data_IF_068612346465
#
_entry.id   IF_068612346465
#
_cell.length_a   1.000
_cell.length_b   1.000
_cell.length_c   1.000
_cell.angle_alpha   90.00
_cell.angle_beta   90.00
_cell.angle_gamma   90.00
#
_symmetry.space_group_name_H-M   'P 1'
#
loop_
_entity.id
_entity.type
_entity.pdbx_description
1 polymer ?
#
# COMPACT_ATOMS: atom_id res chain seq x y z
N UNK A 1 0.77 -34.82 26.39
CA UNK A 1 0.80 -33.81 25.35
C UNK A 1 0.04 -34.26 24.16
N UNK A 2 -0.13 -36.08 23.46
CA UNK A 2 -0.59 -36.67 22.46
C UNK A 2 -1.98 -36.10 22.37
N UNK A 3 -2.67 -36.00 23.77
CA UNK A 3 -4.41 -35.62 23.71
C UNK A 3 -4.71 -34.34 24.33
N UNK A 4 -4.24 -33.09 24.17
CA UNK A 4 -4.18 -31.61 23.81
C UNK A 4 -4.39 -31.24 22.28
N UNK A 5 -3.17 -32.49 21.62
CA UNK A 5 -3.14 -32.01 20.14
C UNK A 5 -4.18 -32.16 19.32
N UNK A 6 -5.15 -33.38 19.64
CA UNK A 6 -6.16 -33.74 19.30
C UNK A 6 -7.52 -33.03 19.19
N UNK A 7 -7.75 -32.39 20.93
CA UNK A 7 -8.66 -31.50 21.10
C UNK A 7 -8.58 -29.82 20.62
N UNK A 8 -7.26 -29.12 20.25
CA UNK A 8 -7.31 -28.49 20.01
C UNK A 8 -7.68 -28.55 17.99
N UNK A 9 -6.85 -29.95 17.29
CA UNK A 9 -7.27 -30.03 16.06
C UNK A 9 -9.02 -30.61 15.77
N UNK A 10 -9.86 -30.74 16.74
CA UNK A 10 -11.42 -30.99 16.78
C UNK A 10 -11.86 -29.58 16.95
N UNK A 11 -11.01 -28.27 17.79
CA UNK A 11 -12.02 -27.03 17.89
C UNK A 11 -11.61 -26.49 16.91
N UNK A 12 -10.50 -26.56 15.65
CA UNK A 12 -10.36 -26.07 14.69
C UNK A 12 -11.43 -26.34 13.55
N UNK A 13 -11.93 -27.77 13.57
CA UNK A 13 -12.45 -28.30 12.67
C UNK A 13 -13.80 -28.18 12.82
N UNK A 14 -14.47 -27.42 14.19
CA UNK A 14 -15.94 -27.73 14.57
C UNK A 14 -15.98 -26.07 14.19
N UNK A 15 -15.48 -25.14 13.92
CA UNK A 15 -15.29 -23.66 13.36
C UNK A 15 -15.66 -23.78 11.67
N UNK A 16 -15.22 -24.71 11.17
CA UNK A 16 -15.40 -25.01 9.34
C UNK A 16 -16.68 -25.62 8.79
N UNK A 17 -17.58 -25.76 9.77
CA UNK A 17 -19.02 -26.66 9.35
C UNK A 17 -20.03 -25.68 9.74
N UNK A 18 -20.35 -24.63 10.13
CA UNK A 18 -21.26 -23.50 10.46
C UNK A 18 -21.48 -22.35 9.73
N UNK A 19 -22.82 -22.78 8.68
CA UNK A 19 -23.23 -22.08 7.71
C UNK A 19 -23.91 -20.55 8.09
N UNK A 20 -23.74 -20.76 9.68
CA UNK A 20 -24.18 -19.14 9.99
C UNK A 20 -22.50 -18.34 10.47
N UNK A 21 -22.66 -17.30 9.51
CA UNK A 21 -21.31 -16.58 10.06
C UNK A 21 -21.69 -15.29 10.27
N UNK A 22 -23.20 -15.47 11.01
CA UNK A 22 -23.62 -13.77 11.95
C UNK A 22 -23.13 -13.06 13.13
N UNK A 23 -22.00 -13.79 13.35
CA UNK A 23 -21.29 -13.60 14.74
C UNK A 23 -19.83 -13.73 14.47
N UNK A 24 -19.17 -14.09 12.91
CA UNK A 24 -17.95 -13.34 12.63
C UNK A 24 -17.90 -12.42 11.71
N UNK A 25 -16.37 -11.16 11.50
CA UNK A 25 -16.50 -10.68 10.72
C UNK A 25 -15.02 -10.96 10.19
N UNK A 26 -14.83 -10.77 8.56
CA UNK A 26 -13.66 -11.36 8.34
C UNK A 26 -13.06 -10.37 7.69
N UNK A 27 -12.21 -9.49 8.11
CA UNK A 27 -11.48 -7.93 7.58
C UNK A 27 -10.35 -8.70 7.06
N UNK A 28 -9.33 -7.78 5.77
CA UNK A 28 -8.06 -7.77 5.00
C UNK A 28 -7.54 -6.89 4.89
N UNK A 29 -6.75 -6.68 5.56
CA UNK A 29 -6.09 -5.37 5.67
C UNK A 29 -4.58 -5.18 4.98
N UNK A 30 -3.82 -4.11 4.77
CA UNK A 30 -2.32 -4.29 4.81
C UNK A 30 -2.02 -4.40 6.20
N UNK A 31 -1.09 -4.96 6.37
CA UNK A 31 0.27 -5.40 7.54
C UNK A 31 0.61 -3.74 8.12
N UNK A 32 0.74 -3.65 9.48
CA UNK A 32 0.76 -2.39 10.09
C UNK A 32 -0.14 -1.23 9.89
N UNK A 33 -1.40 -1.54 9.65
CA UNK A 33 -2.01 -0.51 9.05
C UNK A 33 -3.44 -0.04 9.66
N UNK A 34 -3.60 -0.48 10.95
CA UNK A 34 -4.45 -0.52 12.01
C UNK A 34 -4.09 -0.40 13.37
N UNK A 35 -4.26 0.97 14.35
CA UNK A 35 -3.94 1.11 15.67
C UNK A 35 -4.08 0.25 16.70
N UNK A 36 -3.60 -0.24 17.75
CA UNK A 36 -3.43 -1.17 19.10
C UNK A 36 -4.98 -0.90 19.67
N UNK A 37 -5.47 -1.86 19.42
CA UNK A 37 -7.00 -2.10 20.35
C UNK A 37 -8.01 -1.94 19.40
N UNK A 38 -8.20 -1.61 18.47
CA UNK A 38 -9.57 -0.54 17.65
C UNK A 38 -10.46 -2.35 17.50
N UNK A 39 -9.33 -3.06 16.85
CA UNK A 39 -10.77 -4.44 16.39
C UNK A 39 -11.13 -4.44 17.84
N UNK A 40 -10.45 -4.79 19.43
CA UNK A 40 -11.03 -5.20 20.43
C UNK A 40 -12.29 -4.62 21.05
N UNK A 41 -12.20 -2.96 20.27
CA UNK A 41 -12.98 -1.91 20.84
C UNK A 41 -14.22 -1.90 19.47
N UNK A 42 -13.87 -2.11 18.30
CA UNK A 42 -15.33 -2.23 17.44
C UNK A 42 -16.16 -3.67 18.12
N UNK A 43 -15.41 -4.31 18.50
CA UNK A 43 -16.31 -5.86 19.02
C UNK A 43 -17.13 -5.17 19.94
N UNK A 44 -16.98 -4.63 20.98
CA UNK A 44 -17.36 -3.90 21.99
C UNK A 44 -18.79 -2.97 21.45
N UNK A 45 -18.04 -1.90 21.15
CA UNK A 45 -18.99 -0.85 20.21
C UNK A 45 -20.04 -1.64 18.82
N UNK A 46 -19.75 -2.58 18.57
CA UNK A 46 -20.72 -3.25 18.16
C UNK A 46 -22.03 -3.68 18.41
N UNK A 47 -21.39 -4.42 19.79
CA UNK A 47 -22.41 -4.69 20.24
C UNK A 47 -23.22 -3.83 21.24
N UNK A 48 -22.35 -2.98 21.51
CA UNK A 48 -23.45 -1.29 22.28
C UNK A 48 -24.15 -1.13 21.38
N UNK A 49 -23.84 -0.91 20.27
CA UNK A 49 -25.08 -0.56 19.09
C UNK A 49 -25.70 -1.57 18.59
N UNK A 50 -25.77 -2.82 18.68
CA UNK A 50 -26.71 -3.61 18.03
C UNK A 50 -27.16 -5.00 19.22
N UNK A 51 -27.01 -5.20 19.76
CA UNK A 51 -26.57 -5.92 21.00
C UNK A 51 -26.74 -7.52 20.84
N UNK A 52 -25.43 -7.19 19.60
CA UNK A 52 -25.23 -8.52 18.95
C UNK A 52 -23.41 -8.83 19.05
N UNK A 53 -23.15 -10.23 19.41
CA UNK A 53 -21.79 -10.61 19.72
C UNK A 53 -21.40 -10.74 18.61
N UNK A 54 -20.05 -10.19 18.25
CA UNK A 54 -19.08 -10.12 16.62
C UNK A 54 -17.78 -10.42 17.40
N UNK A 55 -17.26 -11.26 16.51
CA UNK A 55 -15.76 -11.66 16.65
C UNK A 55 -14.79 -11.90 15.11
N UNK A 56 -14.09 -10.78 15.87
CA UNK A 56 -13.51 -10.18 13.94
C UNK A 56 -12.15 -11.22 13.95
N UNK A 57 -12.07 -11.63 12.91
CA UNK A 57 -11.14 -12.38 11.80
C UNK A 57 -10.30 -11.54 11.24
N UNK A 58 -9.11 -10.61 11.95
CA UNK A 58 -8.51 -9.80 11.09
C UNK A 58 -7.30 -10.55 10.37
N UNK A 59 -6.89 -10.25 8.99
CA UNK A 59 -6.00 -10.73 8.26
C UNK A 59 -5.49 -10.15 7.49
N UNK A 60 -4.02 -9.93 7.04
CA UNK A 60 -3.49 -8.88 6.51
C UNK A 60 -2.74 -9.57 5.06
N UNK A 61 -2.30 -8.60 3.81
CA UNK A 61 -1.81 -8.87 2.87
C UNK A 61 -0.61 -7.71 2.80
N UNK A 62 0.38 -7.81 1.88
CA UNK A 62 1.29 -6.93 1.35
C UNK A 62 1.89 -6.45 -0.05
N UNK A 63 0.29 -7.16 -0.84
CA UNK A 63 0.36 -6.79 -2.76
C UNK A 63 -0.85 -6.82 -2.67
N UNK A 64 -1.04 -5.93 -3.24
CA UNK A 64 -3.08 -5.51 -4.00
C UNK A 64 -3.56 -7.01 -4.58
N UNK A 65 -2.83 -7.47 -5.68
CA UNK A 65 -2.70 -8.28 -6.65
C UNK A 65 -2.95 -9.72 -6.46
N UNK A 66 -2.32 -10.12 -5.32
CA UNK A 66 -2.28 -11.56 -4.57
C UNK A 66 -3.68 -11.06 -3.65
N UNK A 67 -4.07 -9.96 -2.79
CA UNK A 67 -5.09 -9.89 -2.18
C UNK A 67 -6.20 -10.24 -3.39
N UNK A 68 -6.25 -9.50 -4.52
CA UNK A 68 -7.90 -9.24 -5.85
C UNK A 68 -7.95 -10.57 -5.85
N UNK A 69 -6.57 -11.91 -6.31
CA UNK A 69 -6.55 -12.97 -7.05
C UNK A 69 -7.48 -13.60 -5.76
N UNK A 70 -7.14 -13.72 -4.62
CA UNK A 70 -8.26 -14.29 -3.87
C UNK A 70 -9.66 -14.50 -3.62
N UNK A 71 -9.64 -12.74 -3.75
CA UNK A 71 -11.10 -12.71 -4.27
C UNK A 71 -11.63 -12.86 -5.39
N UNK A 72 -11.22 -12.46 -6.61
CA UNK A 72 -11.80 -13.38 -8.05
C UNK A 72 -11.43 -14.45 -7.98
N UNK A 73 -10.47 -15.21 -8.10
CA UNK A 73 -10.61 -16.41 -8.30
C UNK A 73 -10.81 -17.64 -7.23
N UNK A 74 -10.17 -17.22 -6.12
CA UNK A 74 -10.47 -17.55 -5.04
C UNK A 74 -12.02 -18.00 -4.32
N UNK A 75 -12.61 -16.73 -4.92
CA UNK A 75 -14.27 -16.97 -4.13
C UNK A 75 -14.06 -16.75 -2.64
N UNK A 76 -13.15 -16.10 -2.15
CA UNK A 76 -12.60 -16.21 -0.24
C UNK A 76 -13.87 -14.90 -0.16
N UNK A 77 -14.14 -15.56 1.15
CA UNK A 77 -15.42 -15.09 1.94
C UNK A 77 -14.96 -13.69 2.68
N UNK A 78 -13.89 -13.25 2.65
CA UNK A 78 -13.80 -11.32 3.29
C UNK A 78 -15.35 -10.76 3.38
N UNK A 79 -15.65 -10.11 4.15
CA UNK A 79 -16.68 -9.23 4.56
C UNK A 79 -16.23 -7.41 4.13
N UNK A 80 -14.84 -7.32 4.82
CA UNK A 80 -14.15 -5.88 4.27
C UNK A 80 -12.88 -6.07 4.06
N UNK A 81 -12.50 -5.26 3.00
CA UNK A 81 -11.30 -5.43 2.37
C UNK A 81 -10.81 -4.09 1.97
N UNK A 82 -9.23 -3.92 2.26
CA UNK A 82 -8.74 -2.42 2.06
C UNK A 82 -7.98 -2.63 1.06
N UNK A 83 -8.31 -2.29 -0.16
CA UNK A 83 -7.25 -2.31 -1.55
C UNK A 83 -7.11 -0.73 -1.68
N UNK A 84 -6.01 -0.27 -2.76
CA UNK A 84 -6.04 0.83 -2.47
C UNK A 84 -6.50 1.06 -4.23
N UNK A 85 -6.65 2.70 -4.44
CA UNK A 85 -7.94 3.08 -5.32
C UNK A 85 -7.85 2.29 -7.14
N UNK A 86 -7.20 1.91 -7.39
CA UNK A 86 -6.35 1.18 -8.87
C UNK A 86 -7.56 -0.09 -8.65
N UNK A 87 -7.08 -0.50 -7.47
CA UNK A 87 -7.65 -2.51 -7.40
C UNK A 87 -9.27 -1.71 -7.05
N UNK A 88 -9.90 -1.41 -6.56
CA UNK A 88 -11.24 -0.69 -6.37
C UNK A 88 -11.65 -0.65 -7.56
N UNK A 89 -11.73 0.68 -8.45
CA UNK A 89 -11.40 0.71 -10.29
C UNK A 89 -11.37 -0.70 -10.34
N UNK A 90 -10.38 -1.65 -10.50
CA UNK A 90 -10.87 -3.08 -10.93
C UNK A 90 -11.73 -3.45 -10.69
N UNK A 91 -12.34 -3.87 -9.18
CA UNK A 91 -13.16 -4.36 -8.83
C UNK A 91 -14.50 -3.98 -9.01
N UNK A 92 -14.98 -3.18 -9.20
CA UNK A 92 -15.86 -1.92 -9.90
C UNK A 92 -16.37 -2.81 -11.53
N UNK A 93 -15.13 -2.30 -12.09
CA UNK A 93 -15.06 -3.27 -13.26
C UNK A 93 -15.74 -4.27 -13.48
N UNK A 94 -14.99 -4.90 -12.62
CA UNK A 94 -15.46 -6.68 -12.76
C UNK A 94 -16.82 -7.14 -11.62
N UNK A 95 -17.45 -6.05 -11.35
CA UNK A 95 -18.58 -6.67 -10.25
C UNK A 95 -18.64 -7.44 -9.06
N UNK A 96 -17.32 -6.94 -8.66
CA UNK A 96 -16.87 -8.07 -7.36
C UNK A 96 -16.77 -7.11 -5.90
N UNK A 97 -17.68 -5.73 -6.09
CA UNK A 97 -17.75 -5.07 -4.91
C UNK A 97 -19.80 -4.89 -4.65
N UNK A 98 -19.95 -4.81 -3.62
CA UNK A 98 -21.17 -5.09 -2.93
C UNK A 98 -21.78 -3.43 -2.80
N UNK A 99 -22.64 -2.74 -3.38
CA UNK A 99 -22.89 -1.49 -3.06
C UNK A 99 -23.10 -0.78 -1.77
N UNK A 100 -22.55 -0.02 -0.87
CA UNK A 100 -22.38 0.58 0.96
C UNK A 100 -24.17 0.72 1.07
N UNK A 101 -24.66 -0.04 1.94
CA UNK A 101 -26.38 0.58 2.27
C UNK A 101 -25.96 1.32 3.53
N UNK A 102 -25.74 3.00 3.60
CA UNK A 102 -25.53 3.76 4.40
C UNK A 102 -26.84 3.63 5.34
N UNK A 103 -27.96 3.81 4.12
CA UNK A 103 -29.36 3.73 4.84
C UNK A 103 -29.46 2.76 6.45
N UNK A 104 -28.75 2.11 6.16
CA UNK A 104 -28.85 0.69 7.21
C UNK A 104 -28.44 1.22 9.27
N UNK A 105 -27.05 1.93 8.55
CA UNK A 105 -26.25 2.98 10.14
C UNK A 105 -27.52 4.38 10.41
N UNK A 106 -27.90 3.69 12.04
CA UNK A 106 -28.94 5.07 12.56
C UNK A 106 -27.95 6.31 12.23
N UNK A 107 -28.84 7.36 11.85
CA UNK A 107 -28.26 9.13 11.89
C UNK A 107 -27.50 9.23 13.21
N UNK A 108 -27.56 8.56 14.43
CA UNK A 108 -26.94 9.03 15.59
C UNK A 108 -25.65 8.65 15.35
N UNK A 109 -24.94 7.63 14.77
CA UNK A 109 -23.84 7.06 14.34
C UNK A 109 -23.25 7.05 13.18
N UNK A 110 -24.11 7.83 12.36
CA UNK A 110 -23.78 7.68 11.14
C UNK A 110 -22.05 8.40 10.78
N UNK A 111 -20.74 8.19 11.16
CA UNK A 111 -20.01 8.92 11.14
C UNK A 111 -19.33 8.55 9.44
N UNK A 112 -19.57 8.05 8.44
CA UNK A 112 -19.54 8.35 7.08
C UNK A 112 -20.09 9.56 6.72
N UNK A 113 -20.86 9.69 6.82
CA UNK A 113 -21.58 10.73 6.13
C UNK A 113 -21.27 11.95 7.10
N UNK A 114 -20.98 12.64 8.15
CA UNK A 114 -20.43 13.54 9.48
C UNK A 114 -19.09 13.44 8.86
N UNK A 115 -18.21 12.94 8.35
CA UNK A 115 -16.92 13.42 8.35
C UNK A 115 -15.92 12.68 6.99
N UNK A 116 -17.13 13.18 6.38
CA UNK A 116 -16.55 13.47 4.89
C UNK A 116 -15.33 14.91 4.44
N UNK A 117 -14.77 14.42 3.91
CA UNK A 117 -13.84 15.48 3.21
C UNK A 117 -14.32 15.64 1.80
N UNK A 118 -14.77 16.95 1.32
CA UNK A 118 -14.65 17.14 0.27
C UNK A 118 -13.64 17.00 -0.94
N UNK A 119 -12.65 16.90 -0.89
CA UNK A 119 -11.75 16.06 -1.71
C UNK A 119 -11.81 14.62 -1.88
N UNK A 120 -11.88 14.23 -1.12
CA UNK A 120 -11.70 12.60 -0.99
C UNK A 120 -12.88 12.14 -1.66
N UNK A 121 -13.98 12.89 -1.36
CA UNK A 121 -15.54 12.54 -1.85
C UNK A 121 -15.39 12.94 -3.58
N UNK A 122 -14.64 13.90 -3.74
CA UNK A 122 -14.29 13.77 -5.37
C UNK A 122 -13.16 13.04 -5.49
N UNK A 123 -12.55 12.60 -5.33
CA UNK A 123 -11.27 11.76 -6.27
C UNK A 123 -11.79 10.36 -6.02
N UNK A 124 -12.53 9.55 -5.40
CA UNK A 124 -13.40 8.38 -5.24
C UNK A 124 -14.34 8.82 -6.42
N UNK A 125 -15.05 9.36 -6.79
CA UNK A 125 -15.52 9.21 -8.38
C UNK A 125 -15.10 9.74 -9.37
N UNK A 126 -13.52 10.22 -9.66
CA UNK A 126 -12.29 9.82 -10.20
C UNK A 126 -11.91 8.88 -10.79
N UNK A 127 -11.95 7.55 -9.90
CA UNK A 127 -11.51 6.34 -9.63
C UNK A 127 -11.86 5.65 -10.85
N UNK A 128 -13.65 6.01 -11.06
CA UNK A 128 -14.32 5.30 -12.23
C UNK A 128 -14.94 6.12 -12.76
N UNK A 129 -15.14 6.32 -14.18
CA UNK A 129 -15.73 7.14 -14.87
C UNK A 129 -17.48 6.93 -15.37
N UNK A 130 -17.26 6.00 -14.89
CA UNK A 130 -19.36 5.13 -15.15
C UNK A 130 -19.88 4.77 -13.86
N UNK A 131 -19.21 4.44 -12.65
CA UNK A 131 -19.59 4.18 -11.52
C UNK A 131 -19.20 5.14 -10.21
N UNK A 132 -19.93 5.68 -9.56
CA UNK A 132 -19.52 6.45 -8.48
C UNK A 132 -18.85 5.51 -7.36
N UNK A 133 -17.30 5.42 -7.28
CA UNK A 133 -17.03 4.56 -6.07
C UNK A 133 -17.33 4.96 -4.98
N UNK A 134 -17.88 5.72 -4.37
CA UNK A 134 -18.11 6.20 -3.41
C UNK A 134 -20.04 5.83 -2.55
N UNK A 135 -20.50 4.78 -3.68
CA UNK A 135 -20.75 4.02 -3.68
C UNK A 135 -21.00 2.69 -3.46
N UNK A 136 -19.80 2.18 -3.36
CA UNK A 136 -19.27 0.85 -3.10
C UNK A 136 -17.84 0.99 -2.37
N UNK A 137 -17.41 1.94 -1.83
CA UNK A 137 -15.96 2.32 -0.75
C UNK A 137 -16.01 3.48 -0.29
N UNK A 138 -15.49 3.28 1.08
CA UNK A 138 -15.19 4.38 2.09
C UNK A 138 -13.65 4.62 2.24
N UNK A 139 -12.70 6.08 1.96
CA UNK A 139 -11.51 6.03 2.14
C UNK A 139 -11.03 6.31 3.56
N UNK A 140 -9.86 5.25 3.45
CA UNK A 140 -9.86 5.03 4.98
C UNK A 140 -8.48 5.85 4.93
N UNK A 141 -7.01 5.60 4.21
CA UNK A 141 -5.87 6.44 4.55
C UNK A 141 -5.23 6.96 2.89
N UNK A 142 -4.88 8.22 3.20
CA UNK A 142 -4.32 8.72 1.92
C UNK A 142 -2.63 9.29 1.68
N UNK A 143 -2.04 9.33 0.94
CA UNK A 143 -1.21 10.16 0.89
C UNK A 143 -0.48 10.29 -0.55
N UNK A 144 0.99 10.83 -0.85
CA UNK A 144 1.77 11.03 -2.07
C UNK A 144 3.00 9.96 -2.02
N UNK A 145 3.26 10.03 -2.79
CA UNK A 145 4.85 9.75 -3.63
C UNK A 145 5.44 10.47 -3.91
N UNK A 146 6.94 10.44 -3.31
CA UNK A 146 8.00 11.43 -2.93
C UNK A 146 9.23 11.00 -3.10
N UNK A 147 9.68 11.85 -2.89
CA UNK A 147 11.25 11.71 -2.47
C UNK A 147 11.70 11.69 -0.83
N UNK A 148 11.65 10.93 0.33
CA UNK A 148 12.99 11.24 1.42
C UNK A 148 14.20 11.49 0.59
N UNK A 149 14.94 12.67 1.35
CA UNK A 149 16.23 12.85 1.19
C UNK A 149 17.43 13.30 2.45
N UNK A 150 18.39 12.79 2.98
CA UNK A 150 19.35 13.26 3.49
C UNK A 150 19.86 14.50 3.75
N UNK A 151 19.62 15.50 4.09
CA UNK A 151 19.38 17.06 4.57
C UNK A 151 21.63 17.09 4.18
N UNK A 152 22.12 16.07 4.87
CA UNK A 152 23.62 16.19 4.74
C UNK A 152 24.26 16.26 3.26
N UNK A 153 23.03 15.69 2.32
CA UNK A 153 24.08 14.90 1.71
C UNK A 153 23.44 15.78 -0.02
N UNK A 154 21.82 16.12 0.20
CA UNK A 154 21.41 16.18 -0.91
C UNK A 154 20.34 17.69 -0.75
N UNK A 155 20.38 18.45 -1.84
CA UNK A 155 20.05 20.03 -1.50
C UNK A 155 18.54 19.80 -1.79
N UNK A 156 17.96 20.97 -1.09
CA UNK A 156 16.40 21.18 -1.66
C UNK A 156 15.93 21.06 -2.85
N UNK A 157 16.91 21.58 -3.87
CA UNK A 157 17.39 21.87 -4.87
C UNK A 157 17.32 20.68 -5.90
N UNK A 158 18.56 19.95 -5.33
CA UNK A 158 18.30 18.50 -5.90
C UNK A 158 17.28 17.50 -5.66
N UNK A 159 16.50 17.71 -4.68
CA UNK A 159 15.27 17.18 -4.44
C UNK A 159 13.93 16.91 -5.27
N UNK A 160 14.35 17.94 -5.44
CA UNK A 160 12.95 19.15 -6.13
C UNK A 160 12.43 18.33 -7.41
N UNK A 161 13.05 17.71 -8.06
CA UNK A 161 13.05 16.88 -9.15
C UNK A 161 13.49 15.61 -8.96
N UNK A 162 12.98 14.80 -10.06
CA UNK A 162 13.08 13.07 -10.36
C UNK A 162 14.15 12.76 -10.70
N UNK A 163 14.69 14.07 -11.62
CA UNK A 163 16.22 13.41 -11.75
C UNK A 163 17.40 13.33 -11.10
N UNK A 164 16.96 13.44 -9.81
CA UNK A 164 17.79 13.30 -8.68
C UNK A 164 18.20 11.36 -8.78
N UNK A 165 16.79 10.68 -9.30
CA UNK A 165 17.21 8.92 -8.96
C UNK A 165 17.90 9.04 -10.05
N UNK A 166 18.19 9.33 -11.38
CA UNK A 166 19.75 8.60 -12.12
C UNK A 166 20.67 9.76 -11.57
N UNK A 167 20.98 10.59 -10.95
CA UNK A 167 22.03 11.57 -10.55
C UNK A 167 23.30 10.27 -10.46
N UNK A 168 24.54 10.37 -10.95
CA UNK A 168 25.55 9.32 -10.79
C UNK A 168 26.47 9.67 -9.48
N UNK A 169 26.21 11.31 -9.09
CA UNK A 169 26.46 11.66 -7.51
C UNK A 169 25.57 10.27 -6.50
N UNK A 170 24.93 10.16 -6.44
CA UNK A 170 24.04 9.24 -5.96
C UNK A 170 24.50 7.69 -5.70
N UNK A 171 25.64 7.02 -6.40
CA UNK A 171 25.85 5.79 -7.29
C UNK A 171 25.39 4.56 -5.52
N UNK A 172 24.55 3.69 -5.39
CA UNK A 172 24.64 2.67 -4.18
C UNK A 172 24.06 3.54 -3.39
N UNK A 173 23.13 4.52 -3.72
CA UNK A 173 22.45 5.32 -2.12
C UNK A 173 21.27 5.70 -2.20
N UNK A 174 20.62 4.84 -3.98
CA UNK A 174 19.20 5.18 -3.58
C UNK A 174 18.11 4.07 -3.76
N UNK A 175 17.32 4.34 -2.63
CA UNK A 175 16.12 3.37 -2.23
C UNK A 175 15.20 3.42 -3.13
N UNK A 176 14.13 2.78 -3.84
CA UNK A 176 13.16 2.84 -4.34
C UNK A 176 12.25 1.30 -4.32
N UNK A 177 10.94 2.12 -4.16
CA UNK A 177 9.96 1.29 -3.55
C UNK A 177 9.87 0.16 -4.89
N UNK A 178 9.45 -1.14 -4.18
CA UNK A 178 9.08 -1.84 -4.66
C UNK A 178 7.86 -2.35 -5.34
N UNK A 179 6.84 -1.09 -5.81
CA UNK A 179 5.92 -0.97 -6.07
C UNK A 179 5.64 -0.36 -7.30
N UNK A 180 5.43 -1.15 -8.33
CA UNK A 180 5.56 -0.74 -9.38
C UNK A 180 4.69 0.67 -10.91
N UNK A 181 3.64 0.40 -9.78
CA UNK A 181 2.70 1.57 -9.96
C UNK A 181 3.32 3.02 -9.12
N UNK A 182 3.58 2.65 -8.02
CA UNK A 182 4.12 3.92 -7.55
C UNK A 182 5.56 4.83 -7.62
N UNK A 183 5.86 3.95 -8.63
CA UNK A 183 7.68 4.20 -9.09
C UNK A 183 6.91 4.71 -10.97
N UNK A 184 6.14 3.95 -11.40
CA UNK A 184 5.75 4.43 -12.84
C UNK A 184 5.07 5.53 -13.31
N UNK A 185 4.18 5.73 -12.42
CA UNK A 185 3.80 6.84 -12.73
C UNK A 185 4.67 8.60 -12.54
N UNK A 186 5.14 8.50 -11.37
CA UNK A 186 6.29 9.67 -11.27
C UNK A 186 7.43 9.49 -12.26
N UNK A 187 7.75 8.64 -12.64
CA UNK A 187 8.84 8.93 -13.91
C UNK A 187 8.47 8.98 -14.84
N UNK A 188 7.07 8.31 -15.06
CA UNK A 188 6.35 8.84 -17.01
C UNK A 188 6.28 10.17 -16.70
N UNK A 189 5.54 10.92 -15.49
CA UNK A 189 5.72 12.41 -15.44
C UNK A 189 6.78 13.27 -16.01
N UNK A 190 7.77 12.83 -14.66
CA UNK A 190 8.90 13.48 -15.34
C UNK A 190 9.11 13.58 -16.80
N UNK A 191 9.49 12.24 -17.14
CA UNK A 191 9.78 12.26 -18.95
C UNK A 191 8.62 12.50 -19.60
N UNK A 192 7.38 12.84 -19.43
CA UNK A 192 6.62 13.76 -20.12
C UNK A 192 6.44 15.04 -19.88
N UNK A 193 7.32 15.66 -18.62
CA UNK A 193 7.10 17.17 -18.07
C UNK A 193 7.46 18.49 -18.94
N UNK A 194 7.91 18.39 -20.43
CA UNK A 194 7.93 19.28 -20.98
C UNK A 194 6.26 19.15 -22.14
N UNK A 195 5.90 18.00 -22.51
CA UNK A 195 4.37 17.71 -22.86
C UNK A 195 3.10 18.48 -22.26
N UNK A 196 3.49 18.28 -20.78
CA UNK A 196 2.49 18.69 -19.81
C UNK A 196 2.81 19.96 -20.08
N UNK A 197 3.86 20.71 -19.92
CA UNK A 197 4.26 22.32 -19.47
C UNK A 197 3.60 22.91 -20.51
N UNK A 198 3.31 22.34 -22.10
CA UNK A 198 3.00 22.62 -23.29
C UNK A 198 1.07 22.12 -23.66
N UNK A 199 1.10 21.53 -22.56
CA UNK A 199 -1.03 21.68 -22.35
C UNK A 199 -1.19 19.96 -23.50
N UNK A 200 -0.03 19.08 -23.94
CA UNK A 200 -0.30 18.32 -25.03
C UNK A 200 -0.67 17.09 -24.09
N UNK A 201 -0.23 16.97 -22.97
CA UNK A 201 -1.07 15.82 -21.85
C UNK A 201 -1.71 16.37 -20.49
N UNK A 202 -2.19 15.59 -20.30
CA UNK A 202 -2.32 15.96 -18.78
C UNK A 202 -2.18 14.98 -18.09
N UNK A 203 -1.98 15.49 -16.76
CA UNK A 203 -1.50 14.06 -15.69
C UNK A 203 -2.37 12.99 -15.35
N UNK A 204 -3.54 12.97 -15.94
CA UNK A 204 -4.84 12.20 -15.64
C UNK A 204 -4.60 11.10 -16.70
N UNK A 205 -4.42 11.72 -17.70
CA UNK A 205 -4.13 10.87 -19.25
C UNK A 205 -2.59 9.99 -19.49
N UNK A 206 -1.74 10.54 -18.31
CA UNK A 206 -0.42 9.74 -18.22
C UNK A 206 -0.59 8.89 -17.00
N UNK A 207 -1.40 8.90 -15.90
CA UNK A 207 -1.29 7.91 -15.25
C UNK A 207 -2.47 6.67 -15.97
N UNK A 208 -3.41 6.52 -16.79
CA UNK A 208 -3.59 5.47 -17.49
C UNK A 208 -2.73 5.25 -18.91
N UNK A 209 -1.38 5.58 -18.75
CA UNK A 209 -1.14 5.74 -19.73
C UNK A 209 0.07 4.03 -20.08
N UNK A 210 -0.78 3.54 -20.61
CA UNK A 210 -0.17 1.82 -21.10
C UNK A 210 0.54 1.05 -22.06
N UNK A 211 0.96 2.42 -23.04
CA UNK A 211 1.29 2.34 -23.85
C UNK A 211 2.90 1.79 -24.20
N UNK A 212 3.38 0.78 -25.19
CA UNK A 212 4.46 0.36 -25.26
C UNK A 212 5.61 1.34 -25.37
N UNK A 213 5.57 2.37 -25.65
CA UNK A 213 6.08 3.55 -25.80
C UNK A 213 6.67 4.42 -24.54
N UNK A 214 5.64 4.33 -24.00
CA UNK A 214 5.82 4.79 -22.31
C UNK A 214 6.73 3.86 -21.23
N UNK A 215 6.03 2.48 -21.63
CA UNK A 215 6.67 1.46 -21.09
C UNK A 215 7.83 1.58 -21.11
N UNK A 216 8.65 1.16 -22.34
CA UNK A 216 10.02 1.02 -22.83
C UNK A 216 10.51 2.53 -22.34
N UNK A 217 10.21 3.73 -22.47
CA UNK A 217 10.82 4.81 -22.20
C UNK A 217 10.74 4.60 -20.50
N UNK A 218 10.27 4.69 -19.54
CA UNK A 218 10.28 4.41 -18.53
C UNK A 218 11.08 3.27 -17.90
N UNK A 219 11.23 2.04 -18.61
CA UNK A 219 12.15 1.01 -18.89
C UNK A 219 13.46 1.35 -18.22
N UNK A 220 13.44 2.36 -19.62
CA UNK A 220 15.08 2.86 -20.00
C UNK A 220 15.41 4.16 -18.78
N UNK A 221 14.97 4.53 -18.26
CA UNK A 221 15.34 5.47 -17.40
C UNK A 221 15.63 5.09 -16.05
N UNK A 222 14.82 3.91 -15.37
CA UNK A 222 15.34 2.99 -14.64
C UNK A 222 16.25 2.10 -14.90
N UNK A 223 16.40 1.54 -15.70
CA UNK A 223 17.94 1.00 -15.95
C UNK A 223 18.68 2.15 -16.30
N UNK A 224 18.97 3.25 -16.58
CA UNK A 224 19.99 4.33 -16.49
C UNK A 224 20.24 4.29 -14.93
N UNK A 225 19.60 4.47 -14.01
CA UNK A 225 19.09 5.12 -12.84
C UNK A 225 20.18 3.58 -12.09
N UNK A 226 20.20 2.15 -12.34
CA UNK A 226 20.37 1.15 -12.01
C UNK A 226 21.23 1.14 -10.94
N UNK A 227 22.90 1.92 -11.34
CA UNK A 227 24.19 2.17 -10.84
C UNK A 227 23.54 2.63 -9.19
N UNK A 228 23.04 3.93 -9.21
CA UNK A 228 22.19 4.50 -8.10
C UNK A 228 21.62 3.74 -6.99
N UNK A 229 20.76 2.40 -7.42
CA UNK A 229 19.94 2.16 -6.80
C UNK A 229 20.87 0.79 -5.51
N UNK A 230 20.36 1.30 -4.55
CA UNK A 230 21.09 0.89 -3.65
C UNK A 230 20.14 -0.59 -2.94
N UNK A 231 18.73 -0.80 -3.28
CA UNK A 231 17.44 -1.46 -3.16
C UNK A 231 15.98 -1.68 -3.59
N UNK A 232 15.33 -2.16 -4.07
CA UNK A 232 14.03 -2.35 -4.21
C UNK A 232 13.60 -2.78 -3.20
N UNK A 233 12.98 -1.47 -2.07
CA UNK A 233 12.39 -2.31 -1.27
C UNK A 233 10.92 -1.94 -0.76
N UNK A 234 10.21 -3.04 -0.16
CA UNK A 234 8.78 -3.08 -0.06
C UNK A 234 8.55 -2.58 1.88
N UNK A 235 9.30 -2.49 2.84
CA UNK A 235 8.83 -1.86 4.25
C UNK A 235 10.40 -1.83 4.78
N UNK A 236 11.79 -2.13 4.41
CA UNK A 236 12.91 -2.02 4.82
C UNK A 236 13.50 -0.16 4.75
N UNK A 237 13.36 -0.09 4.16
CA UNK A 237 13.67 1.53 3.07
C UNK A 237 14.04 2.43 4.08
N UNK A 238 12.99 2.69 5.27
CA UNK A 238 12.61 3.96 6.15
C UNK A 238 13.90 3.49 7.03
N UNK A 239 14.03 2.30 7.49
CA UNK A 239 15.10 2.02 8.60
C UNK A 239 16.62 2.24 7.84
N UNK A 240 16.51 2.37 6.22
CA UNK A 240 17.93 2.13 5.85
C UNK A 240 18.85 3.71 6.18
N UNK A 241 17.16 4.68 5.58
CA UNK A 241 17.37 6.38 5.49
C UNK A 241 17.64 6.45 6.86
N UNK A 242 16.94 6.01 8.18
CA UNK A 242 17.14 6.67 9.14
C UNK A 242 18.62 5.72 9.98
N UNK A 243 18.98 5.10 9.35
CA UNK A 243 20.35 4.34 9.21
C UNK A 243 21.60 5.51 8.81
N UNK A 244 20.99 5.97 7.82
CA UNK A 244 22.01 7.07 7.28
C UNK A 244 22.81 6.01 6.27
N UNK A 245 22.24 4.64 5.56
CA UNK A 245 22.64 3.94 4.76
C UNK A 245 22.58 4.13 3.26
N UNK A 246 21.02 4.77 3.27
CA UNK A 246 20.42 5.13 2.01
C UNK A 246 20.61 6.71 2.34
N UNK A 247 20.44 7.50 1.02
CA UNK A 247 20.34 8.85 1.43
C UNK A 247 19.61 9.75 0.29
N UNK A 248 18.89 8.81 -0.72
CA UNK A 248 17.69 9.32 -1.04
C UNK A 248 16.51 7.88 -1.28
N UNK A 249 15.22 8.36 -0.83
CA UNK A 249 14.35 6.83 -1.40
C UNK A 249 12.92 7.37 -1.72
N UNK A 250 12.81 7.15 -2.97
CA UNK A 250 11.65 7.17 -3.68
C UNK A 250 10.29 6.27 -2.81
N UNK A 251 9.41 7.05 -1.80
CA UNK A 251 8.81 6.87 -0.96
C UNK A 251 7.09 7.30 -0.68
N UNK A 252 6.47 6.73 -0.02
CA UNK A 252 5.36 6.98 0.43
C UNK A 252 5.31 8.16 1.94
N UNK A 253 4.51 9.06 1.38
CA UNK A 253 4.42 10.37 2.49
C UNK A 253 4.36 10.10 4.00
N UNK A 254 3.38 8.53 4.55
CA UNK A 254 3.71 7.61 5.98
C UNK A 254 4.80 7.60 6.24
N UNK A 255 5.50 6.68 5.17
CA UNK A 255 6.56 5.86 5.56
C UNK A 255 7.98 7.78 5.78
N UNK A 256 7.55 8.20 5.18
CA UNK A 256 8.34 9.18 5.36
C UNK A 256 8.38 9.79 6.59
N UNK A 257 7.37 10.27 7.12
CA UNK A 257 6.74 10.59 8.57
C UNK A 257 7.45 9.65 9.25
N UNK A 258 7.25 8.83 9.64
CA UNK A 258 8.16 8.11 10.35
C UNK A 258 9.61 7.88 10.26
N UNK A 259 10.02 8.03 9.32
CA UNK A 259 11.94 7.55 9.29
C UNK A 259 12.21 9.11 9.41
N UNK A 260 11.27 10.03 9.25
CA UNK A 260 11.83 11.41 9.81
C UNK A 260 11.98 11.67 10.81
N UNK A 261 10.82 11.12 12.18
CA UNK A 261 11.15 11.34 13.19
C UNK A 261 11.89 10.32 13.86
N UNK A 262 12.33 9.10 13.62
CA UNK A 262 13.16 8.09 13.86
C UNK A 262 14.55 8.56 13.99
N UNK A 263 15.33 9.53 12.64
CA UNK A 263 16.10 9.71 12.57
C UNK A 263 16.43 10.78 12.88
N UNK A 264 15.31 11.44 13.30
CA UNK A 264 15.76 12.84 13.77
C UNK A 264 15.91 12.38 15.67
N UNK A 265 15.82 11.23 15.88
CA UNK A 265 16.12 10.72 17.10
C UNK A 265 17.29 10.20 16.93
N UNK A 266 18.30 10.43 16.52
CA UNK A 266 19.13 9.43 15.75
C UNK A 266 20.63 10.13 15.40
N UNK A 267 19.83 12.13 15.17
CA UNK A 267 20.93 12.33 14.86
C UNK A 267 20.58 12.77 13.45
N UNK A 268 20.24 12.14 12.34
CA UNK A 268 20.15 12.19 11.25
C UNK A 268 19.08 13.04 10.90
N UNK A 269 19.08 14.34 9.76
CA UNK A 269 18.28 15.08 9.50
C UNK A 269 17.76 14.57 8.11
N UNK A 270 16.16 13.86 7.89
CA UNK A 270 15.83 13.72 6.69
C UNK A 270 14.49 14.43 6.19
N UNK A 271 14.13 14.77 5.03
CA UNK A 271 13.18 15.75 4.46
C UNK A 271 12.32 14.71 3.84
N UNK A 272 11.31 15.38 3.42
CA UNK A 272 10.12 14.30 2.48
C UNK A 272 9.73 15.53 1.30
N UNK A 273 9.80 15.61 -0.10
CA UNK A 273 9.39 16.62 -0.69
C UNK A 273 8.64 15.82 -2.04
N UNK A 274 7.71 16.32 -2.37
CA UNK A 274 6.73 15.95 -4.08
C UNK A 274 7.13 16.78 -4.87
N UNK A 275 8.19 16.48 -6.04
CA UNK A 275 8.99 16.70 -7.19
C UNK A 275 7.77 17.75 -8.10
N UNK A 276 8.74 18.82 -8.59
CA UNK A 276 8.00 20.10 -9.06
C UNK A 276 7.11 19.43 -10.27
N UNK A 277 7.89 18.53 -10.51
CA UNK A 277 7.10 17.90 -11.96
C UNK A 277 6.26 17.23 -11.76
N UNK A 278 5.59 16.91 -10.82
CA UNK A 278 4.38 16.49 -10.17
C UNK A 278 4.66 15.01 -9.65
N UNK A 279 3.34 14.23 -9.35
CA UNK A 279 3.53 12.72 -8.62
C UNK A 279 2.43 11.96 -8.43
N UNK A 280 1.77 10.90 -7.73
CA UNK A 280 0.72 10.19 -7.27
C UNK A 280 0.59 11.06 -6.18
N UNK A 281 -1.12 10.84 -6.62
CA UNK A 281 -1.62 11.17 -4.96
C UNK A 281 -2.76 9.74 -5.37
N UNK A 282 -2.23 8.54 -3.18
CA UNK A 282 -2.74 7.38 -3.75
C UNK A 282 -3.98 7.55 -2.40
N UNK A 283 -5.13 6.45 -2.97
CA UNK A 283 -5.96 6.17 -1.62
C UNK A 283 -6.00 4.80 -1.54
N UNK A 284 -6.28 4.35 -0.13
CA UNK A 284 -7.01 3.19 0.22
C UNK A 284 -8.26 2.82 0.59
N UNK A 285 -9.00 2.36 0.66
CA UNK A 285 -10.27 2.72 0.99
C UNK A 285 -10.86 1.22 1.25
N UNK A 286 -11.77 1.27 2.72
CA UNK A 286 -13.19 0.03 3.07
C UNK A 286 -13.80 0.02 1.98
N UNK A 287 -13.86 -1.57 1.77
CA UNK A 287 -14.87 -2.12 0.36
C UNK A 287 -15.21 -3.42 0.65
N UNK A 288 -16.54 -3.65 0.79
CA UNK A 288 -17.03 -4.84 0.85
C UNK A 288 -17.12 -6.00 -0.56
N UNK A 289 -16.61 -6.95 -0.34
CA UNK A 289 -16.39 -7.44 -1.61
C UNK A 289 -17.87 -8.86 -1.97
N UNK A 290 -17.97 -8.91 -3.06
CA UNK A 290 -19.20 -9.35 -3.73
C UNK A 290 -19.75 -11.08 -2.76
N UNK A 291 -18.92 -11.49 -2.25
CA UNK A 291 -18.56 -12.86 -1.36
C UNK A 291 -18.87 -12.94 -0.09
N UNK A 292 -19.01 -11.41 0.49
CA UNK A 292 -19.46 -10.91 1.86
C UNK A 292 -20.43 -12.21 2.30
N UNK A 293 -20.26 -12.40 3.37
CA UNK A 293 -21.24 -13.15 4.56
C UNK A 293 -22.48 -12.37 5.78
N UNK A 294 -21.13 -11.34 6.18
CA UNK A 294 -21.88 -10.45 7.07
C UNK A 294 -21.42 -9.09 6.65
N UNK A 295 -22.48 -8.90 5.73
CA UNK A 295 -22.74 -7.48 5.22
C UNK A 295 -23.08 -6.44 6.17
N UNK A 296 -23.94 -6.53 7.05
CA UNK A 296 -24.24 -5.82 8.42
C UNK A 296 -22.96 -5.36 9.32
N UNK A 297 -22.28 -5.94 9.46
CA UNK A 297 -21.36 -6.12 10.59
C UNK A 297 -20.47 -5.15 9.80
N UNK A 298 -19.99 -5.33 8.41
CA UNK A 298 -19.25 -4.84 7.49
C UNK A 298 -19.33 -3.82 7.35
N UNK A 299 -20.48 -3.41 7.32
CA UNK A 299 -21.02 -1.89 7.13
C UNK A 299 -20.81 -0.92 8.66
N UNK A 300 -21.18 -1.78 9.55
CA UNK A 300 -20.86 -0.84 11.16
C UNK A 300 -19.42 -0.74 11.47
N UNK A 301 -18.04 -2.23 10.75
CA UNK A 301 -17.10 -1.80 10.89
C UNK A 301 -16.23 -0.14 10.24
N UNK A 302 -16.63 -0.60 8.71
CA UNK A 302 -16.41 0.59 8.01
C UNK A 302 -16.57 1.59 8.60
N UNK A 303 -18.30 2.10 9.25
CA UNK A 303 -18.65 3.40 10.21
C UNK A 303 -18.08 3.77 11.00
N UNK A 304 -17.25 2.53 11.86
CA UNK A 304 -16.58 2.76 13.11
C UNK A 304 -15.30 3.38 12.88
N UNK A 305 -14.44 2.84 11.99
CA UNK A 305 -13.21 3.12 11.04
C UNK A 305 -13.71 5.05 10.67
N UNK A 306 -14.72 5.38 10.58
CA UNK A 306 -14.35 6.41 10.11
C UNK A 306 -15.08 7.78 11.71
N UNK A 307 -14.70 6.91 12.57
CA UNK A 307 -15.01 8.04 13.89
C UNK A 307 -13.41 8.98 13.88
N UNK A 308 -13.63 9.58 14.65
CA UNK A 308 -12.52 11.14 14.56
C UNK A 308 -11.79 10.52 15.36
N UNK A 309 -12.07 9.89 16.31
CA UNK A 309 -11.23 9.30 17.68
C UNK A 309 -10.46 8.23 17.26
N UNK A 310 -11.24 7.68 16.30
CA UNK A 310 -10.70 5.91 15.44
C UNK A 310 -9.46 6.54 14.90
N UNK A 311 -10.22 7.42 13.74
CA UNK A 311 -8.90 8.30 12.60
C UNK A 311 -7.85 8.51 13.64
N UNK A 312 -7.50 9.59 14.34
CA UNK A 312 -6.69 10.05 15.09
C UNK A 312 -5.53 8.64 15.68
N UNK A 313 -5.68 7.81 16.09
CA UNK A 313 -5.31 6.86 16.68
C UNK A 313 -5.08 6.07 15.95
N UNK A 314 -5.26 6.19 14.54
CA UNK A 314 -4.67 5.02 13.63
C UNK A 314 -3.69 5.90 13.04
N UNK A 315 -3.68 7.23 12.70
CA UNK A 315 -2.47 8.64 12.37
C UNK A 315 -1.63 8.13 13.28
N UNK A 316 -1.75 8.16 14.57
CA UNK A 316 -0.94 7.78 15.06
C UNK A 316 0.60 6.63 15.23
N UNK A 317 -0.80 6.17 15.04
CA UNK A 317 0.15 4.26 15.10
C UNK A 317 0.77 4.14 13.75
N UNK A 318 0.15 4.62 13.04
CA UNK A 318 0.64 3.92 11.63
C UNK A 318 1.91 4.67 10.62
N UNK A 319 1.18 6.24 10.98
CA UNK A 319 1.92 7.33 10.28
C UNK A 319 1.36 8.36 9.13
N UNK A 320 0.60 7.55 8.91
CA UNK A 320 -0.49 7.84 7.60
C UNK A 320 -1.56 8.36 7.68
N UNK A 321 -2.17 9.62 6.51
CA UNK A 321 -3.00 10.34 7.20
C UNK A 321 -4.60 9.47 6.98
N UNK A 322 -5.83 9.92 7.70
CA UNK A 322 -6.87 9.48 7.79
C UNK A 322 -7.73 10.46 6.54
N UNK A 323 -8.39 9.59 6.01
CA UNK A 323 -9.24 10.24 4.74
C UNK A 323 -10.69 10.76 5.23
N UNK A 324 -10.75 11.61 6.68
CA UNK A 324 -11.26 11.81 7.34
C UNK A 324 -11.66 13.44 7.21
N UNK A 325 -12.52 13.96 7.10
CA UNK A 325 -12.53 15.41 7.01
C UNK A 325 -12.85 16.19 8.13
N UNK A 326 -13.36 15.61 9.46
CA UNK A 326 -13.58 16.01 10.41
C UNK A 326 -12.45 17.25 10.77
N UNK A 327 -13.47 18.35 11.28
CA UNK A 327 -12.08 19.54 11.81
C UNK A 327 -11.99 19.55 13.34
N UNK A 328 -12.09 18.32 13.63
CA UNK A 328 -11.22 17.69 15.16
C UNK A 328 -10.00 17.20 14.38
N UNK A 329 -10.11 16.41 13.87
CA UNK A 329 -8.71 15.45 13.12
C UNK A 329 -7.75 16.39 12.62
N UNK A 330 -7.86 17.60 12.40
CA UNK A 330 -7.49 18.73 11.57
C UNK A 330 -6.77 19.30 13.00
N UNK A 331 -7.54 19.57 14.02
CA UNK A 331 -7.03 20.20 15.49
C UNK A 331 -5.94 19.42 16.10
N UNK A 332 -6.12 18.13 16.18
CA UNK A 332 -5.29 17.21 16.28
C UNK A 332 -3.60 17.22 16.05
N UNK A 333 -3.58 18.27 14.64
CA UNK A 333 -2.81 17.50 13.84
C UNK A 333 -1.90 19.39 14.46
N UNK A 334 -2.82 20.12 14.73
CA UNK A 334 -1.72 21.22 14.79
C UNK A 334 -0.47 21.64 15.02
N UNK A 335 0.20 22.04 14.74
CA UNK A 335 1.76 22.61 14.93
C UNK A 335 2.17 23.71 14.74
N UNK A 336 1.95 24.51 16.04
CA UNK A 336 2.57 26.27 15.74
C UNK A 336 4.43 26.15 15.06
N UNK A 337 5.12 25.24 14.95
CA UNK A 337 6.07 25.12 14.50
C UNK A 337 6.16 24.73 13.17
N UNK A 338 5.03 24.10 12.70
CA UNK A 338 5.35 24.03 11.44
C UNK A 338 5.23 25.05 10.40
N UNK A 339 5.00 25.16 8.78
CA UNK A 339 5.44 26.53 7.82
C UNK A 339 3.36 25.50 7.98
N UNK A 340 2.77 27.49 7.64
CA UNK A 340 1.28 27.17 7.33
C UNK A 340 1.37 26.78 5.50
N UNK A 341 0.24 25.97 5.66
CA UNK A 341 -0.25 25.27 4.10
C UNK A 341 -1.75 25.39 4.26
N UNK A 342 -2.16 25.85 3.00
CA UNK A 342 -3.51 25.82 2.46
C UNK A 342 -4.56 24.45 2.44
N UNK A 343 -5.13 24.01 3.23
CA UNK A 343 -5.88 22.50 3.53
C UNK A 343 -6.76 22.90 2.83
N UNK A 344 -7.70 23.74 2.10
CA UNK A 344 -9.22 24.69 2.10
C UNK A 344 -9.69 23.34 1.03
N UNK A 345 -9.05 22.76 0.11
CA UNK A 345 -9.28 21.59 -0.80
C UNK A 345 -9.85 20.19 0.05
N UNK A 346 -9.24 19.99 1.14
CA UNK A 346 -9.81 19.00 1.84
C UNK A 346 -10.54 19.10 3.26
N UNK A 347 -9.94 20.05 4.25
CA UNK A 347 -11.21 20.24 5.19
C UNK A 347 -12.56 21.61 5.05
N UNK A 348 -12.13 22.37 3.99
CA UNK A 348 -13.22 23.35 3.42
C UNK A 348 -12.71 24.88 4.09
N UNK A 349 -13.81 25.39 4.12
CA UNK A 349 -13.33 27.21 4.39
C UNK A 349 -13.05 26.98 6.04
N UNK A 350 -12.15 28.14 6.01
CA UNK A 350 -11.33 27.87 6.91
C UNK A 350 -9.88 27.47 7.39
N UNK A 351 -9.35 26.68 6.30
CA UNK A 351 -8.35 26.00 6.35
C UNK A 351 -7.12 26.16 5.70
N UNK A 352 -7.35 27.61 5.24
CA UNK A 352 -6.83 28.02 3.87
C UNK A 352 -5.61 28.32 4.73
N UNK A 353 -4.73 28.40 5.67
CA UNK A 353 -3.88 28.68 6.32
C UNK A 353 -3.74 28.21 7.65
N UNK A 354 -3.19 26.79 8.13
CA UNK A 354 -3.04 25.82 8.85
C UNK A 354 -1.75 24.95 8.91
N UNK A 355 -0.90 25.33 10.35
CA UNK A 355 -0.03 24.66 10.68
C UNK A 355 0.02 23.79 11.25
N UNK A 356 0.73 22.87 10.09
CA UNK A 356 0.73 20.92 10.11
C UNK A 356 1.78 20.97 9.29
N UNK A 357 2.39 19.10 9.88
CA UNK A 357 3.07 18.42 8.81
C UNK A 357 2.82 18.66 7.61
N UNK A 358 3.46 19.14 6.21
CA UNK A 358 3.20 19.52 4.82
C UNK A 358 4.00 17.98 4.35
N UNK A 359 4.33 17.02 5.03
CA UNK A 359 4.61 15.90 4.48
C UNK A 359 3.13 15.11 4.68
N UNK A 360 2.47 15.07 5.93
CA UNK A 360 1.15 14.96 5.74
C UNK A 360 -0.04 15.08 4.99
N UNK A 361 0.00 16.98 5.65
CA UNK A 361 -0.96 17.12 4.66
C UNK A 361 -0.33 17.92 4.02
N UNK A 362 0.19 17.89 2.09
CA UNK A 362 0.57 18.61 1.56
C UNK A 362 -0.08 19.90 0.77
N UNK A 363 0.11 21.21 1.02
CA UNK A 363 -0.30 21.90 0.85
C UNK A 363 -0.88 22.07 -0.54
N UNK A 364 -2.30 23.05 -0.49
CA UNK A 364 -3.15 22.42 -2.21
C UNK A 364 -2.36 22.98 -3.23
N UNK A 365 -0.90 23.45 -3.75
CA UNK A 365 -0.05 23.67 -5.06
C UNK A 365 0.70 22.60 -4.86
N UNK A 366 0.69 21.64 -3.75
CA UNK A 366 1.53 20.20 -4.00
C UNK A 366 0.44 19.11 -4.70
N UNK A 367 -1.16 19.19 -4.41
CA UNK A 367 -2.30 18.18 -4.36
C UNK A 367 -2.24 18.88 -6.20
N UNK A 368 -2.09 19.66 -6.55
CA UNK A 368 -2.80 20.25 -7.73
C UNK A 368 -1.86 19.68 -8.97
N UNK A 369 -0.93 19.26 -8.66
CA UNK A 369 0.19 18.85 -9.54
C UNK A 369 0.08 17.03 -8.94
N UNK A 370 -0.20 16.26 -8.19
CA UNK A 370 -0.59 15.33 -8.27
C UNK A 370 -1.78 14.11 -9.20
N UNK A 371 -1.63 13.18 -9.43
CA UNK A 371 -2.91 12.25 -10.25
C UNK A 371 -3.10 11.40 -9.41
N UNK A 372 -4.21 10.85 -9.79
CA UNK A 372 -4.70 9.24 -9.31
C UNK A 372 -4.21 8.61 -10.01
N UNK A 373 -3.78 6.92 -8.93
CA UNK A 373 -3.28 6.09 -10.16
C UNK A 373 -4.54 5.36 -10.63
N UNK A 374 -4.53 4.51 -12.11
CA UNK A 374 -5.60 3.85 -12.76
C UNK A 374 -5.41 2.57 -12.91
N UNK A 375 -6.41 1.63 -13.00
CA UNK A 375 -6.06 0.12 -13.29
C UNK A 375 -5.84 0.12 -14.91
N UNK A 376 -4.97 -0.79 -15.23
CA UNK A 376 -4.74 -0.51 -16.17
C UNK A 376 -5.07 -2.30 -17.37
N UNK A 377 -6.29 -2.51 -16.02
CA UNK A 377 -6.41 -4.29 -16.72
C UNK A 377 -5.88 -4.91 -16.93
N UNK A 378 -6.01 -5.30 -18.58
CA UNK A 378 -5.47 -6.53 -18.82
C UNK A 378 -3.81 -5.89 -19.76
N UNK A 379 -3.32 -5.13 -20.14
CA UNK A 379 -2.23 -3.98 -19.61
C UNK A 379 -1.25 -4.11 -18.30
N UNK A 380 -2.15 -4.50 -17.21
CA UNK A 380 -1.02 -4.36 -15.70
C UNK A 380 0.23 -5.82 -16.32
N UNK A 381 -0.03 -6.77 -16.77
CA UNK A 381 1.01 -7.98 -16.74
C UNK A 381 2.22 -7.06 -17.74
N UNK A 382 1.79 -6.03 -18.64
CA UNK A 382 3.28 -5.27 -19.18
C UNK A 382 3.74 -4.61 -18.19
N UNK A 383 3.09 -3.90 -17.31
CA UNK A 383 4.33 -3.15 -16.20
C UNK A 383 4.85 -3.87 -15.43
N UNK A 384 4.23 -4.95 -15.29
CA UNK A 384 5.02 -6.23 -13.73
C UNK A 384 5.93 -7.05 -14.79
N UNK A 385 5.89 -7.34 -16.14
CA UNK A 385 7.10 -7.54 -17.35
C UNK A 385 8.59 -6.52 -17.23
N UNK A 386 7.68 -5.30 -17.44
CA UNK A 386 8.58 -4.32 -17.50
C UNK A 386 9.58 -4.28 -16.31
N UNK A 387 8.52 -4.52 -15.04
CA UNK A 387 9.47 -4.12 -13.76
C UNK A 387 10.21 -5.11 -13.07
N UNK A 388 9.86 -6.34 -13.87
CA UNK A 388 10.91 -7.65 -13.76
C UNK A 388 12.04 -7.54 -14.17
N UNK A 389 12.08 -6.74 -15.41
CA UNK A 389 12.91 -6.57 -16.07
C UNK A 389 14.21 -5.66 -15.80
N UNK A 390 13.41 -4.51 -15.68
CA UNK A 390 14.56 -3.41 -14.69
C UNK A 390 15.11 -4.27 -13.21
N UNK A 391 14.15 -4.93 -12.61
CA UNK A 391 15.34 -5.75 -11.57
C UNK A 391 15.62 -6.86 -11.47
N UNK A 392 15.10 -7.57 -12.73
CA UNK A 392 15.71 -9.11 -12.79
C UNK A 392 17.02 -8.94 -13.71
N UNK A 393 17.76 -8.20 -13.59
CA UNK A 393 18.64 -7.51 -14.39
C UNK A 393 20.47 -8.01 -13.47
N UNK A 394 20.05 -7.87 -12.47
CA UNK A 394 20.75 -8.25 -10.82
C UNK A 394 20.86 -9.81 -10.42
N UNK A 395 19.31 -10.60 -10.97
CA UNK A 395 19.74 -12.28 -11.59
C UNK A 395 20.81 -12.23 -12.08
N UNK A 396 22.04 -12.17 -11.82
CA UNK A 396 23.22 -12.80 -12.86
C UNK A 396 22.85 -14.37 -13.14
N UNK A 397 22.95 -14.81 -14.19
CA UNK A 397 22.81 -15.81 -14.62
C UNK A 397 23.81 -17.13 -14.45
N UNK A 398 25.10 -16.25 -13.49
CA UNK A 398 25.63 -17.08 -11.89
C UNK A 398 24.73 -17.80 -11.53
N UNK A 399 23.73 -16.60 -10.80
CA UNK A 399 23.32 -16.98 -9.49
C UNK A 399 22.19 -18.55 -9.46
N UNK A 400 21.79 -18.40 -11.08
CA UNK A 400 21.39 -19.53 -11.54
C UNK A 400 22.18 -20.32 -11.76
N UNK A 401 23.44 -20.50 -12.41
CA UNK A 401 24.26 -21.63 -12.83
C UNK A 401 24.61 -21.68 -11.43
N UNK A 402 25.16 -21.17 -10.41
CA UNK A 402 25.51 -21.71 -9.20
C UNK A 402 24.48 -22.35 -8.56
N UNK A 403 23.11 -22.41 -8.33
CA UNK A 403 21.85 -23.11 -7.56
C UNK A 403 21.78 -24.33 -8.95
N UNK A 404 21.65 -24.04 -9.93
CA UNK A 404 22.46 -25.36 -10.56
C UNK A 404 22.81 -26.35 -10.37
N UNK A 405 24.08 -25.99 -10.50
CA UNK A 405 25.38 -26.75 -10.35
C UNK A 405 25.03 -27.57 -8.72
N UNK A 406 24.89 -26.69 -7.36
CA UNK A 406 24.15 -27.42 -6.27
C UNK A 406 23.50 -28.12 -5.84
N UNK A 407 22.56 -27.68 -6.95
CA UNK A 407 21.17 -29.08 -7.19
C UNK A 407 22.00 -30.40 -8.05
N UNK A 408 22.64 -30.73 -8.81
CA UNK A 408 23.73 -31.10 -9.38
C UNK A 408 24.69 -31.93 -8.50
N UNK A 409 25.44 -31.25 -7.88
CA UNK A 409 25.99 -31.94 -6.68
C UNK A 409 25.39 -32.71 -5.52
N UNK A 410 24.22 -31.80 -5.24
CA UNK A 410 23.06 -33.14 -4.58
C UNK A 410 22.35 -34.11 -4.75
N UNK A 411 21.87 -34.23 -6.21
CA UNK A 411 21.91 -35.08 -6.99
C UNK A 411 23.16 -36.27 -6.95
N UNK A 412 24.18 -36.05 -7.46
CA UNK A 412 25.65 -36.92 -7.81
C UNK A 412 25.56 -37.17 -6.03
N UNK A 413 25.45 -36.59 -5.37
CA UNK A 413 26.15 -37.36 -4.03
C UNK A 413 24.76 -38.10 -3.69
N UNK A 414 23.74 -38.05 -3.25
CA UNK A 414 22.37 -38.77 -3.21
C UNK A 414 22.67 -40.28 -4.16
N UNK A 415 23.27 -39.95 -5.58
CA UNK A 415 23.45 -41.27 -6.38
C UNK A 415 24.87 -41.81 -5.92
N UNK A 416 25.75 -41.59 -5.16
CA UNK A 416 26.51 -42.35 -4.79
C UNK A 416 26.71 -42.72 -3.66
N UNK A 417 25.57 -42.01 -2.75
CA UNK A 417 25.31 -42.59 -1.17
C UNK A 417 24.51 -44.15 -1.34
N UNK A 418 23.48 -43.95 -2.76
CA UNK A 418 22.88 -44.47 -2.50
C UNK A 418 23.46 -46.50 -3.52
N UNK A 419 24.48 -46.02 -4.24
CA UNK A 419 25.68 -47.11 -4.93
C UNK A 419 26.36 -47.76 -3.78
N UNK A 420 26.41 -47.11 -3.21
CA UNK A 420 27.29 -47.67 -1.95
C UNK A 420 26.73 -48.33 -0.67
N UNK A 421 25.25 -47.98 -0.54
CA UNK A 421 24.13 -49.07 0.23
C UNK A 421 24.01 -49.92 -0.87
N UNK A 422 23.83 -49.89 -2.03
CA UNK A 422 23.83 -51.17 -2.56
C UNK A 422 24.79 -52.06 -2.84
N UNK A 423 26.05 -51.56 -2.91
CA UNK A 423 27.23 -52.46 -2.99
C UNK A 423 27.10 -53.33 -1.41
N UNK A 424 26.64 -52.38 -0.13
CA UNK A 424 26.92 -52.99 0.89
C UNK A 424 26.12 -53.89 0.73
N UNK A 425 25.34 -53.83 0.75
CA UNK A 425 24.12 -55.17 0.58
C UNK A 425 24.48 -56.15 0.14
N UNK A 426 25.15 -56.29 -1.63
CA UNK A 426 25.60 -57.30 -2.19
C UNK A 426 26.72 -57.92 -1.19
N UNK A 427 27.98 -57.15 -0.87
CA UNK A 427 28.57 -57.97 0.32
C UNK A 427 28.43 -58.52 0.92
N UNK A 428 27.08 -58.18 2.03
CA UNK A 428 26.47 -59.04 3.22
C UNK A 428 25.56 -60.34 2.64
N UNK A 429 25.30 -60.05 1.47
CA UNK A 429 24.56 -61.24 0.61
C UNK A 429 25.57 -62.53 0.06
N UNK A 430 26.85 -62.21 -0.12
CA UNK A 430 27.87 -63.18 -0.29
C UNK A 430 28.78 -64.01 0.87
N UNK A 431 28.07 -63.36 1.83
CA UNK A 431 29.10 -63.96 3.14
C UNK A 431 28.19 -64.76 4.05
N UNK A 432 26.58 -65.04 3.29
CA UNK A 432 25.92 -65.97 4.32
C UNK A 432 25.66 -67.39 3.12
#
# INVERSE_FOLDING_TARGET
>A
MRRLFIAAAALLAAISCSSDRSGVLKVYNWSDYIGEGIISEFEQWYKEQTGEDITVVYQTFDVNETMLSKIEKGHEDYDVVCPSDYIIERMLNSGLLLPLDFASIPDSINYIAKNRSPYIEKMFREINPEIDANDYSVAYMWGTTGIIYNTKYVTDEEASTWDVISNPKFKDQVLIKDAPRDVYGPVLIYLKQKELKEGKVTLQELMGDSSDESIAAVEEYLKSAKDNVLGWEADFGKDQMTKGRGVLSLNWSGDAVWAIEEAAAVGVDLKYVVPEEGSTVWFDGWVIPKYAKNVKAATYFIDFMCRTDIAIRNMDETGYVASNGAWEVLESQIDEEQDAVDLSYFFGEGADSVHVDGTLYPDKAVIERCALEHDWGADTDKLLAMWSRVKGDNANSMTYIIIGALLLAIIAAAAVSAHKKRARHSSKRRRR
#
